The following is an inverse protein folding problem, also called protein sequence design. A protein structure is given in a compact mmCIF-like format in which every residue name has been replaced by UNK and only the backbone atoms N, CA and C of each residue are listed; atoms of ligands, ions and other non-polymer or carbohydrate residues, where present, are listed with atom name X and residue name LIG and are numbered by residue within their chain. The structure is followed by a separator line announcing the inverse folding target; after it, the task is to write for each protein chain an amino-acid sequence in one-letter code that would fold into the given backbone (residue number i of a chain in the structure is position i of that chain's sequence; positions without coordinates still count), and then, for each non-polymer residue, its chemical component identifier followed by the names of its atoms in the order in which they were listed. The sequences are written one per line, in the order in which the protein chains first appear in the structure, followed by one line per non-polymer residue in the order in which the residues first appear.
data_IF_763778408805
#
_entry.id   IF_763778408805
#
_cell.length_a   1.000
_cell.length_b   1.000
_cell.length_c   1.000
_cell.angle_alpha   90.00
_cell.angle_beta   90.00
_cell.angle_gamma   90.00
#
_symmetry.space_group_name_H-M   'P 1'
#
loop_
_entity.id
_entity.type
_entity.pdbx_description
1 polymer ?
#
# COMPACT_ATOMS: atom_id res chain seq x y z
N UNK A 1 -30.19 14.44 -4.73
CA UNK A 1 -29.00 15.38 -4.53
C UNK A 1 -27.85 14.31 -4.31
N UNK A 2 -26.93 14.24 -5.12
CA UNK A 2 -25.70 13.39 -4.54
C UNK A 2 -25.07 14.40 -4.31
N UNK A 3 -24.67 14.44 -2.52
CA UNK A 3 -24.18 15.39 -1.91
C UNK A 3 -22.56 14.68 -2.70
N UNK A 4 -21.74 15.57 -3.07
CA UNK A 4 -20.41 15.83 -3.62
C UNK A 4 -19.53 15.29 -2.28
N UNK A 5 -19.00 14.22 -1.90
CA UNK A 5 -18.42 14.14 -0.65
C UNK A 5 -17.23 15.01 -0.81
N UNK A 6 -16.92 15.93 0.34
CA UNK A 6 -15.87 16.87 0.34
C UNK A 6 -14.69 16.29 -0.47
N UNK A 7 -13.54 15.90 -0.99
CA UNK A 7 -12.51 15.62 -0.85
C UNK A 7 -11.49 15.08 -0.06
N UNK A 8 -11.62 15.77 0.81
CA UNK A 8 -10.96 15.57 2.32
C UNK A 8 -11.74 14.46 3.75
N UNK A 9 -13.07 14.06 3.18
CA UNK A 9 -13.65 13.38 3.76
C UNK A 9 -13.39 12.06 3.52
N UNK A 10 -13.01 11.70 1.73
CA UNK A 10 -13.15 11.28 1.21
C UNK A 10 -11.83 10.27 1.55
N UNK A 11 -11.24 11.20 1.57
CA UNK A 11 -10.05 10.71 1.73
C UNK A 11 -9.26 10.04 2.74
N UNK A 12 -10.36 11.05 4.26
CA UNK A 12 -9.99 10.49 5.61
C UNK A 12 -11.08 8.75 5.59
N UNK A 13 -11.98 8.97 4.40
CA UNK A 13 -12.39 7.64 5.05
C UNK A 13 -11.38 6.16 4.31
N UNK A 14 -10.39 6.65 3.16
CA UNK A 14 -9.56 5.68 2.48
C UNK A 14 -8.53 5.72 3.18
N UNK A 15 -8.23 6.71 4.03
CA UNK A 15 -7.57 6.38 5.10
C UNK A 15 -7.76 5.52 6.07
N UNK A 16 -9.01 5.60 7.07
CA UNK A 16 -9.59 4.35 8.14
C UNK A 16 -9.34 3.49 7.24
N UNK A 17 -9.46 3.09 6.07
CA UNK A 17 -9.78 2.02 5.22
C UNK A 17 -8.44 0.87 5.23
N UNK A 18 -7.66 1.95 4.83
CA UNK A 18 -6.38 1.22 4.43
C UNK A 18 -5.39 1.12 6.16
N UNK A 19 -5.83 1.75 7.06
CA UNK A 19 -5.25 1.79 8.45
C UNK A 19 -5.87 0.39 9.39
N UNK A 20 -7.03 0.51 9.10
CA UNK A 20 -7.58 -0.61 10.21
C UNK A 20 -8.77 -1.80 9.79
N UNK A 21 -8.96 -1.81 8.41
CA UNK A 21 -9.46 -3.19 8.14
C UNK A 21 -11.10 -3.27 8.04
N UNK A 22 -11.39 -2.13 8.81
CA UNK A 22 -12.54 -1.56 8.95
C UNK A 22 -13.53 -2.11 7.53
N UNK A 23 -15.05 -2.73 7.95
CA UNK A 23 -15.88 -3.41 6.53
C UNK A 23 -16.30 -1.65 5.72
N UNK A 24 -16.92 -2.09 4.70
CA UNK A 24 -17.39 -0.78 4.38
C UNK A 24 -18.33 -0.76 4.54
N UNK A 25 -19.57 -1.61 5.66
CA UNK A 25 -20.37 -1.00 6.28
C UNK A 25 -20.42 -0.14 7.44
N UNK A 26 -19.30 -0.72 8.29
CA UNK A 26 -19.13 0.27 9.15
C UNK A 26 -18.18 1.96 9.06
N UNK A 27 -17.74 1.31 7.82
CA UNK A 27 -17.18 2.91 7.04
C UNK A 27 -18.02 4.07 6.78
N UNK A 28 -19.11 3.42 5.91
CA UNK A 28 -20.51 3.80 5.40
C UNK A 28 -21.20 4.38 6.58
N UNK A 29 -21.33 3.37 7.90
CA UNK A 29 -22.06 4.18 9.16
C UNK A 29 -21.15 5.29 9.38
N UNK A 30 -19.44 5.29 9.72
CA UNK A 30 -18.97 6.04 10.35
C UNK A 30 -19.12 7.41 9.81
N UNK A 31 -18.63 7.47 8.20
CA UNK A 31 -18.74 8.46 7.43
C UNK A 31 -20.21 8.76 6.77
N UNK A 32 -20.89 8.46 7.10
CA UNK A 32 -22.54 9.36 6.56
C UNK A 32 -22.70 8.95 5.14
N UNK A 33 -22.46 7.93 4.84
CA UNK A 33 -22.42 7.67 3.19
C UNK A 33 -22.87 6.15 2.72
N UNK A 34 -23.45 5.45 1.74
CA UNK A 34 -24.04 4.58 1.46
C UNK A 34 -22.88 3.73 1.30
N UNK A 35 -22.47 2.39 1.53
CA UNK A 35 -21.67 1.28 1.54
C UNK A 35 -21.48 1.49 -0.03
N UNK A 36 -21.79 1.23 -0.83
CA UNK A 36 -21.58 1.40 -2.34
C UNK A 36 -20.47 2.73 -2.69
N UNK A 37 -21.10 3.71 -1.75
CA UNK A 37 -20.25 4.91 -1.91
C UNK A 37 -18.79 4.22 -1.00
N UNK A 38 -18.88 3.92 -0.17
CA UNK A 38 -17.53 3.74 0.85
C UNK A 38 -16.78 2.97 -0.35
N UNK A 39 -17.23 2.03 -1.01
CA UNK A 39 -16.46 0.45 -1.99
C UNK A 39 -15.80 1.65 -2.63
N UNK A 40 -16.56 2.24 -3.77
CA UNK A 40 -16.03 3.19 -4.87
C UNK A 40 -14.98 4.23 -4.60
N UNK A 41 -15.24 4.53 -3.22
CA UNK A 41 -14.17 5.45 -2.95
C UNK A 41 -12.95 5.23 -2.79
N UNK A 42 -12.81 3.99 -1.69
CA UNK A 42 -11.55 2.90 -1.69
C UNK A 42 -11.39 2.40 -2.94
N UNK A 43 -11.83 1.89 -3.57
CA UNK A 43 -11.46 1.61 -5.22
C UNK A 43 -10.81 2.56 -6.20
N UNK A 44 -11.51 3.55 -6.06
CA UNK A 44 -11.02 5.07 -6.93
C UNK A 44 -9.52 5.43 -6.11
N UNK A 45 -9.41 5.63 -4.70
CA UNK A 45 -7.97 5.84 -4.26
C UNK A 45 -7.29 4.89 -4.50
N UNK A 46 -7.64 3.47 -4.31
CA UNK A 46 -6.40 2.42 -4.56
C UNK A 46 -6.08 2.37 -5.85
N UNK A 47 -6.85 2.91 -6.93
CA UNK A 47 -6.28 2.84 -8.19
C UNK A 47 -5.59 4.04 -8.65
N UNK A 48 -5.34 5.36 -7.91
CA UNK A 48 -5.24 6.33 -7.88
C UNK A 48 -3.90 6.36 -7.41
N UNK A 49 -3.29 5.41 -6.49
CA UNK A 49 -2.20 5.49 -5.96
C UNK A 49 -1.38 4.34 -6.48
N UNK A 50 -1.90 3.12 -7.13
CA UNK A 50 -1.15 2.28 -7.71
C UNK A 50 -0.82 2.71 -9.57
N UNK A 51 -1.70 4.06 -10.05
CA UNK A 51 -0.89 4.23 -11.17
C UNK A 51 0.07 5.35 -10.73
N UNK A 52 0.27 5.47 -9.47
CA UNK A 52 1.03 7.19 -9.30
C UNK A 52 2.42 5.79 -8.64
N UNK A 53 2.43 4.61 -7.81
CA UNK A 53 3.22 4.30 -7.66
C UNK A 53 4.36 3.46 -8.76
N UNK A 54 5.48 4.14 -8.37
CA UNK A 54 6.73 3.67 -9.27
C UNK A 54 6.82 2.50 -9.79
N UNK A 55 6.90 2.34 -10.77
CA UNK A 55 7.36 0.46 -11.26
C UNK A 55 8.85 0.20 -10.98
N UNK A 56 9.12 -0.85 -10.58
CA UNK A 56 10.30 -1.58 -10.12
C UNK A 56 11.14 -0.71 -11.26
N UNK A 57 11.81 -1.22 -12.69
CA UNK A 57 12.57 0.11 -13.53
C UNK A 57 13.16 1.14 -12.74
N UNK A 58 12.16 2.00 -12.38
CA UNK A 58 12.27 3.06 -12.16
C UNK A 58 12.54 3.89 -11.00
N UNK A 59 11.87 2.86 -10.53
CA UNK A 59 12.26 2.94 -8.89
C UNK A 59 13.85 2.80 -8.66
N UNK A 60 14.32 1.86 -9.49
CA UNK A 60 15.93 1.37 -8.98
C UNK A 60 16.61 2.72 -9.95
N UNK A 61 16.03 3.02 -11.25
CA UNK A 61 16.94 4.27 -11.67
C UNK A 61 16.70 5.62 -10.71
N UNK A 62 15.97 6.02 -10.22
CA UNK A 62 15.82 6.85 -9.07
C UNK A 62 16.77 6.43 -8.09
N UNK A 63 16.85 5.60 -7.93
CA UNK A 63 18.03 5.52 -6.47
C UNK A 63 19.11 5.14 -6.82
N UNK A 64 19.75 5.06 -7.82
CA UNK A 64 20.79 4.73 -9.00
C UNK A 64 21.51 6.38 -8.73
N UNK A 65 20.35 7.20 -9.30
CA UNK A 65 20.63 8.57 -9.90
C UNK A 65 20.63 9.22 -8.45
N UNK A 66 20.13 9.65 -7.15
CA UNK A 66 20.35 9.67 -5.84
C UNK A 66 21.69 9.26 -4.82
N UNK A 67 22.42 8.02 -5.84
CA UNK A 67 23.55 8.49 -5.72
C UNK A 67 23.99 6.95 -4.60
N UNK A 68 22.70 6.33 -4.66
CA UNK A 68 22.53 4.76 -3.32
C UNK A 68 23.46 3.75 -3.75
N UNK A 69 24.31 3.62 -2.97
CA UNK A 69 25.32 2.17 -3.33
C UNK A 69 24.84 0.85 -3.39
N UNK A 70 23.62 0.39 -2.97
CA UNK A 70 22.82 -0.24 -2.67
C UNK A 70 21.56 -0.23 -2.62
N UNK A 71 20.49 -1.02 -2.61
CA UNK A 71 19.41 -1.21 -2.34
C UNK A 71 18.88 -2.45 -1.25
N UNK A 72 17.78 -2.71 -0.63
CA UNK A 72 17.66 -3.54 0.15
C UNK A 72 16.27 -3.82 -0.41
N UNK A 73 16.22 -5.13 -0.53
CA UNK A 73 15.30 -5.69 -1.21
C UNK A 73 14.52 -7.22 0.03
N UNK A 74 13.30 -7.01 0.05
CA UNK A 74 12.63 -7.65 1.44
C UNK A 74 11.18 -8.11 0.72
N UNK A 75 11.27 -9.49 0.77
CA UNK A 75 9.56 -9.90 0.48
C UNK A 75 9.28 -10.54 1.62
N UNK A 76 7.91 -10.71 1.82
CA UNK A 76 6.88 -10.87 2.50
C UNK A 76 5.98 -11.65 2.04
N UNK A 77 5.29 -12.51 2.40
CA UNK A 77 3.83 -13.36 2.08
C UNK A 77 2.74 -12.62 2.57
N UNK A 78 1.83 -11.89 2.16
CA UNK A 78 0.37 -11.56 2.29
C UNK A 78 -0.73 -12.88 2.49
N UNK A 79 -1.16 -13.67 3.35
CA UNK A 79 -1.78 -14.50 3.56
C UNK A 79 -2.95 -13.78 3.02
N UNK A 80 -3.77 -14.98 1.79
CA UNK A 80 -5.36 -14.72 1.04
C UNK A 80 -5.90 -15.80 1.77
N UNK A 81 -7.24 -15.36 1.88
CA UNK A 81 -8.35 -16.68 2.39
C UNK A 81 -8.35 -17.23 1.20
N UNK A 82 -8.36 -18.95 1.27
CA UNK A 82 -8.53 -19.88 -0.21
C UNK A 82 -9.79 -19.74 -0.73
N UNK A 83 -9.49 -19.06 -2.04
CA UNK A 83 -10.60 -19.07 -3.17
C UNK A 83 -10.49 -20.74 -4.23
N UNK A 84 -11.20 -21.04 -4.67
CA UNK A 84 -10.90 -22.30 -5.43
C UNK A 84 -9.79 -22.17 -6.72
N UNK A 85 -10.22 -20.49 -7.58
CA UNK A 85 -8.52 -20.44 -8.08
C UNK A 85 -7.54 -20.38 -7.88
N UNK A 86 -7.03 -20.46 -6.45
CA UNK A 86 -5.84 -19.85 -5.61
C UNK A 86 -4.48 -20.46 -5.86
N UNK A 87 -4.66 -22.19 -7.12
CA UNK A 87 -3.40 -22.91 -7.56
C UNK A 87 -1.43 -21.74 -7.22
N UNK A 88 -2.29 -20.78 -8.44
CA UNK A 88 -1.09 -19.94 -8.54
C UNK A 88 -0.44 -19.15 -7.28
N UNK A 89 -1.11 -18.94 -6.52
CA UNK A 89 -0.59 -18.15 -5.07
C UNK A 89 -0.50 -18.74 -4.08
N UNK A 90 0.10 -20.42 -4.28
CA UNK A 90 0.11 -21.14 -3.12
C UNK A 90 1.91 -21.14 -2.85
N UNK A 91 2.23 -20.88 -2.60
CA UNK A 91 3.65 -20.93 -1.48
C UNK A 91 4.07 -22.17 -0.69
N UNK A 92 4.56 -22.61 -1.65
CA UNK A 92 5.29 -24.28 -1.37
C UNK A 92 6.58 -23.82 -0.12
N UNK A 93 7.11 -22.85 -0.02
CA UNK A 93 7.62 -22.49 0.94
C UNK A 93 7.49 -22.35 2.40
N UNK A 94 6.42 -21.42 2.13
CA UNK A 94 5.58 -21.07 3.80
C UNK A 94 4.16 -22.16 3.76
N UNK A 95 3.70 -22.87 2.93
CA UNK A 95 2.72 -24.36 2.86
C UNK A 95 1.56 -23.60 3.12
N UNK A 96 1.24 -22.11 2.24
CA UNK A 96 0.24 -21.51 2.60
C UNK A 96 -0.18 -20.72 1.53
N UNK A 97 -1.37 -20.28 0.87
CA UNK A 97 -2.27 -19.41 0.33
C UNK A 97 -1.61 -18.02 0.59
N UNK A 98 -1.12 -16.96 -0.51
CA UNK A 98 -0.72 -16.01 -0.18
C UNK A 98 0.19 -14.78 -1.40
N UNK A 99 0.12 -14.15 -1.47
CA UNK A 99 0.46 -13.19 -2.33
C UNK A 99 2.12 -12.36 -1.77
N UNK A 100 3.09 -12.79 -2.51
CA UNK A 100 4.28 -12.14 -2.46
C UNK A 100 4.45 -10.56 -2.65
N UNK A 101 4.64 -10.16 -1.79
CA UNK A 101 5.07 -8.88 -1.50
C UNK A 101 6.41 -8.25 -1.61
N UNK A 102 7.03 -7.78 -2.48
CA UNK A 102 8.51 -7.34 -2.49
C UNK A 102 9.05 -5.73 -2.06
N UNK A 103 9.20 -5.29 -1.49
CA UNK A 103 9.85 -3.85 -0.72
C UNK A 103 11.10 -3.98 -1.09
N UNK A 104 11.14 -2.41 -1.68
CA UNK A 104 12.47 -2.32 -2.65
C UNK A 104 12.55 -0.97 -1.35
N UNK A 105 13.29 -0.74 -0.34
CA UNK A 105 14.06 0.06 0.19
C UNK A 105 15.85 0.81 -0.04
N UNK A 106 15.82 1.91 0.08
CA UNK A 106 17.30 2.55 -0.31
C UNK A 106 17.40 3.41 0.81
N UNK A 107 19.07 3.30 1.62
CA UNK A 107 19.19 4.12 2.65
C UNK A 107 19.18 5.91 2.40
N UNK A 108 18.69 6.63 2.98
CA UNK A 108 18.57 8.02 2.54
C UNK A 108 19.73 8.52 3.79
N UNK A 109 21.04 8.59 2.95
CA UNK A 109 21.62 9.65 4.07
C UNK A 109 21.26 11.19 4.06
N UNK A 110 20.28 11.47 4.52
CA UNK A 110 20.00 12.61 5.38
C UNK A 110 20.67 12.68 6.30
N UNK A 111 21.63 13.75 5.98
CA UNK A 111 22.78 14.54 6.52
C UNK A 111 21.84 15.46 7.89
N UNK A 112 21.07 14.46 8.64
CA UNK A 112 20.76 14.45 10.08
C UNK A 112 22.24 14.63 11.02
N UNK A 113 22.69 15.82 11.99
CA UNK A 113 23.67 15.65 12.80
C UNK A 113 23.30 14.73 13.58
N UNK A 114 22.39 13.45 13.61
CA UNK A 114 22.30 12.79 14.57
C UNK A 114 23.24 11.25 14.02
N UNK A 115 23.93 10.83 15.01
CA UNK A 115 24.33 9.30 14.85
C UNK A 115 23.44 8.65 14.59
N UNK A 116 23.63 8.06 13.33
CA UNK A 116 23.13 6.36 12.79
C UNK A 116 22.22 5.71 12.95
N UNK A 117 21.05 6.32 12.97
CA UNK A 117 19.89 5.48 14.10
C UNK A 117 18.61 5.91 13.82
N UNK A 118 18.51 6.58 11.85
CA UNK A 118 17.35 6.67 11.61
C UNK A 118 16.95 5.59 10.79
N UNK A 119 15.40 4.79 10.89
CA UNK A 119 15.33 3.71 9.71
C UNK A 119 14.89 4.37 8.37
N UNK A 120 14.99 3.92 7.25
CA UNK A 120 14.61 4.81 6.23
C UNK A 120 13.53 4.24 5.88
N UNK A 121 12.28 5.28 5.40
CA UNK A 121 10.85 5.15 5.18
C UNK A 121 10.87 4.14 3.70
N UNK A 122 10.16 2.76 4.25
CA UNK A 122 10.19 2.16 2.90
C UNK A 122 9.63 2.55 1.43
N UNK A 123 10.05 2.25 0.53
CA UNK A 123 9.49 3.02 -0.84
C UNK A 123 8.71 1.81 -1.15
N UNK A 124 7.51 2.14 -1.60
CA UNK A 124 6.42 1.22 -1.62
C UNK A 124 6.77 1.24 -3.19
#
# INVERSE_FOLDING_TARGET
VLAQAQPRRQALLVLVYLRKDDTFAELAAGFGVGTATAWRYAGETVALLAARSPKLPRALADAKEAGHAYVVIDGTLIPVDRVAADRPFYSGKHRRHGMNLQVISARTARSCGCPARCPAPPVT
#
